data_IF_919604154445
#
_entry.id   IF_919604154445
#
_cell.length_a   1.000
_cell.length_b   1.000
_cell.length_c   1.000
_cell.angle_alpha   90.00
_cell.angle_beta   90.00
_cell.angle_gamma   90.00
#
_symmetry.space_group_name_H-M   'P 1'
#
loop_
_entity.id
_entity.type
_entity.pdbx_description
1 polymer ?
#
# COMPACT_ATOMS: atom_id res chain seq x y z
N UNK A 1 -11.57 -15.52 -4.06
CA UNK A 1 -11.83 -13.59 -3.43
C UNK A 1 -11.39 -13.08 -4.44
N UNK A 2 -12.10 -11.49 -4.91
CA UNK A 2 -12.52 -10.87 -5.85
C UNK A 2 -11.73 -9.86 -5.36
N UNK A 3 -10.62 -9.08 -5.79
CA UNK A 3 -10.41 -8.09 -5.44
C UNK A 3 -9.95 -6.50 -7.09
N UNK A 4 -10.02 -4.90 -5.78
CA UNK A 4 -10.17 -4.52 -7.61
C UNK A 4 -9.21 -3.65 -6.68
N UNK A 5 -7.58 -2.87 -7.67
CA UNK A 5 -6.35 -2.16 -7.71
C UNK A 5 -7.26 -1.03 -7.91
N UNK A 6 -7.40 0.10 -7.79
CA UNK A 6 -7.31 1.09 -8.65
C UNK A 6 -6.35 2.04 -7.99
N UNK A 7 -5.71 2.15 -9.75
CA UNK A 7 -4.47 3.05 -10.00
C UNK A 7 -5.43 4.44 -10.26
N UNK A 8 -5.09 5.60 -9.52
CA UNK A 8 -5.78 6.75 -9.72
C UNK A 8 -4.73 7.98 -9.39
N UNK A 9 -4.93 9.10 -10.10
CA UNK A 9 -4.06 10.38 -10.44
C UNK A 9 -4.43 11.12 -8.76
N UNK A 10 -4.68 11.24 -7.57
CA UNK A 10 -4.59 12.02 -6.88
C UNK A 10 -4.00 13.53 -6.98
N UNK A 11 -4.37 14.70 -6.55
CA UNK A 11 -3.98 15.83 -6.87
C UNK A 11 -4.04 17.17 -5.69
N UNK A 12 -3.55 17.88 -5.65
CA UNK A 12 -4.47 19.14 -4.42
C UNK A 12 -6.17 19.01 -3.97
N UNK A 13 -7.00 18.52 -5.23
CA UNK A 13 -8.40 19.38 -4.78
C UNK A 13 -8.79 18.24 -4.12
N UNK A 14 -9.05 18.05 -2.57
CA UNK A 14 -9.55 17.07 -2.20
C UNK A 14 -10.98 16.15 -2.57
N UNK A 15 -11.58 17.91 -2.70
CA UNK A 15 -12.88 16.97 -3.57
C UNK A 15 -13.11 16.89 -4.37
N UNK A 16 -12.13 16.79 -5.60
CA UNK A 16 -11.89 16.22 -6.62
C UNK A 16 -11.69 14.99 -6.63
N UNK A 17 -10.60 14.72 -6.09
CA UNK A 17 -9.99 13.13 -5.23
C UNK A 17 -10.91 12.21 -4.43
N UNK A 18 -11.71 12.35 -3.81
CA UNK A 18 -13.03 11.84 -3.45
C UNK A 18 -13.84 11.80 -4.19
N UNK A 19 -14.22 12.58 -5.14
CA UNK A 19 -15.19 12.30 -6.29
C UNK A 19 -14.83 11.64 -7.15
N UNK A 20 -13.45 11.23 -7.15
CA UNK A 20 -12.23 10.24 -8.33
C UNK A 20 -13.11 8.79 -7.79
N UNK A 21 -12.37 8.38 -6.52
CA UNK A 21 -12.38 7.70 -5.60
C UNK A 21 -13.92 6.91 -5.77
N UNK A 22 -15.37 7.60 -5.64
CA UNK A 22 -16.32 7.33 -5.58
C UNK A 22 -17.14 6.87 -6.71
N UNK A 23 -16.54 7.90 -7.57
CA UNK A 23 -16.58 7.00 -8.92
C UNK A 23 -16.12 5.43 -9.54
N UNK A 24 -14.94 5.70 -9.13
CA UNK A 24 -14.26 4.04 -9.36
C UNK A 24 -14.91 3.18 -8.25
N UNK A 25 -15.69 3.46 -7.45
CA UNK A 25 -16.30 2.68 -6.24
C UNK A 25 -17.66 2.01 -6.88
N UNK A 26 -18.55 3.14 -7.91
CA UNK A 26 -19.79 2.43 -8.42
C UNK A 26 -18.86 1.80 -9.87
N UNK A 27 -17.67 1.61 -9.75
CA UNK A 27 -17.54 0.71 -11.35
C UNK A 27 -17.08 -1.02 -10.93
N UNK A 28 -16.77 -0.88 -9.84
CA UNK A 28 -16.31 -1.88 -9.07
C UNK A 28 -17.17 -2.77 -7.77
N UNK A 29 -18.29 -2.59 -8.59
CA UNK A 29 -19.42 -3.44 -7.31
C UNK A 29 -19.81 -5.01 -6.94
N UNK A 30 -18.98 -5.62 -8.26
CA UNK A 30 -18.60 -7.42 -7.88
C UNK A 30 -17.21 -7.35 -7.23
N UNK A 31 -16.43 -6.62 -6.85
CA UNK A 31 -15.50 -6.66 -5.89
C UNK A 31 -15.52 -7.06 -4.44
N UNK A 32 -14.91 -8.24 -3.79
CA UNK A 32 -15.20 -8.31 -2.62
C UNK A 32 -14.17 -7.51 -1.65
N UNK A 33 -12.76 -6.86 -2.18
CA UNK A 33 -12.07 -5.96 -1.91
C UNK A 33 -11.75 -4.87 -2.36
N UNK A 34 -11.84 -3.96 -2.13
CA UNK A 34 -11.22 -2.54 -3.50
C UNK A 34 -10.23 -2.19 -2.58
N UNK A 35 -9.44 -1.29 -3.06
CA UNK A 35 -7.54 -0.94 -2.81
C UNK A 35 -7.57 0.42 -3.61
N UNK A 36 -7.17 1.08 -2.62
CA UNK A 36 -6.88 2.75 -3.48
C UNK A 36 -5.50 2.94 -2.89
N UNK A 37 -4.71 3.76 -3.95
CA UNK A 37 -2.92 4.12 -3.50
C UNK A 37 -2.49 5.39 -2.50
N UNK A 38 -1.61 5.50 -2.45
CA UNK A 38 -1.09 6.33 -1.30
C UNK A 38 -1.53 8.01 -1.62
N UNK A 39 -1.74 8.62 -0.34
CA UNK A 39 -2.38 9.73 -0.37
C UNK A 39 -3.46 9.95 -1.42
N UNK A 40 -4.35 9.25 -0.75
CA UNK A 40 -6.21 9.41 -1.93
C UNK A 40 -6.84 10.94 -1.74
N UNK A 41 -6.26 11.40 -0.74
CA UNK A 41 -6.93 12.46 -0.15
C UNK A 41 -6.90 13.92 -0.33
N UNK A 42 -5.13 14.17 -0.56
CA UNK A 42 -3.98 15.46 -0.56
C UNK A 42 -2.48 14.37 -1.47
N UNK A 43 -2.67 15.06 -2.63
CA UNK A 43 -1.30 14.91 -3.23
C UNK A 43 -0.61 15.89 -3.16
N UNK A 44 -0.14 16.71 -2.74
CA UNK A 44 0.03 18.35 -2.84
C UNK A 44 1.23 18.87 -1.45
N UNK A 45 1.93 20.36 -2.10
CA UNK A 45 3.39 20.45 -0.48
C UNK A 45 3.05 20.97 0.49
N UNK A 46 1.65 21.19 0.88
CA UNK A 46 0.70 21.63 2.06
C UNK A 46 0.19 20.09 2.91
N UNK A 47 1.00 19.65 3.37
CA UNK A 47 0.36 18.62 4.11
C UNK A 47 -0.61 18.83 5.37
N UNK A 48 0.02 19.37 6.13
CA UNK A 48 0.08 20.13 7.29
C UNK A 48 -1.39 20.65 7.37
N UNK A 49 -2.00 21.69 6.43
CA UNK A 49 -2.65 22.44 6.65
C UNK A 49 -3.87 21.62 5.52
N UNK A 50 -3.64 20.64 5.50
CA UNK A 50 -4.68 19.46 4.45
C UNK A 50 -5.19 18.38 5.06
N UNK A 51 -4.52 18.39 6.48
CA UNK A 51 -4.31 17.22 6.95
C UNK A 51 -5.54 16.70 7.89
N UNK A 52 -6.11 15.73 7.98
CA UNK A 52 -7.24 15.31 8.65
C UNK A 52 -7.52 14.76 9.67
N UNK A 53 -8.44 15.31 11.14
CA UNK A 53 -8.98 14.29 12.20
C UNK A 53 -9.16 13.07 11.77
N UNK A 54 -8.92 12.04 12.82
CA UNK A 54 -9.41 10.40 12.74
C UNK A 54 -9.60 10.36 14.26
N UNK A 55 -11.26 10.70 14.30
CA UNK A 55 -12.07 10.26 13.39
C UNK A 55 -12.51 11.84 12.80
N UNK A 56 -13.24 11.61 12.01
CA UNK A 56 -13.18 12.91 10.94
C UNK A 56 -14.17 12.77 9.36
N UNK A 57 -14.41 13.76 8.89
CA UNK A 57 -15.21 13.70 7.22
C UNK A 57 -15.10 12.62 6.51
N UNK A 58 -13.68 12.89 6.35
CA UNK A 58 -13.20 11.48 5.32
C UNK A 58 -13.29 10.32 5.61
N UNK A 59 -12.75 10.18 6.95
CA UNK A 59 -12.62 8.38 7.55
C UNK A 59 -14.36 7.96 7.51
N UNK A 60 -15.23 9.14 8.05
CA UNK A 60 -16.64 8.97 8.04
C UNK A 60 -17.26 8.51 6.28
N UNK A 61 -16.51 9.11 5.49
CA UNK A 61 -17.15 9.17 4.19
C UNK A 61 -16.79 7.65 3.74
N UNK A 62 -15.36 6.91 4.11
CA UNK A 62 -15.04 5.62 3.46
C UNK A 62 -15.56 4.68 4.32
N UNK A 63 -16.12 5.15 5.69
CA UNK A 63 -16.96 4.10 6.81
C UNK A 63 -18.14 3.79 5.69
N UNK A 64 -18.70 4.77 5.51
CA UNK A 64 -20.43 4.91 4.57
C UNK A 64 -19.68 4.45 3.22
N UNK A 65 -19.00 4.54 2.05
CA UNK A 65 -18.50 3.62 1.24
C UNK A 65 -18.29 1.97 1.48
N UNK A 66 -17.78 1.82 2.23
CA UNK A 66 -17.60 0.13 2.95
C UNK A 66 -19.17 -0.34 2.83
N UNK A 67 -19.72 0.50 3.67
CA UNK A 67 -21.07 0.02 3.80
C UNK A 67 -21.95 0.16 2.80
N UNK A 68 -22.24 0.92 1.92
CA UNK A 68 -22.63 1.14 0.86
C UNK A 68 -22.76 0.02 -0.26
N UNK A 69 -21.33 0.02 -0.83
CA UNK A 69 -20.59 -1.14 -1.54
C UNK A 69 -21.02 -2.39 -1.01
N UNK A 70 -20.96 -2.70 0.22
CA UNK A 70 -20.76 -4.00 0.91
C UNK A 70 -19.17 -4.67 0.93
N UNK A 71 -18.47 -3.86 0.68
CA UNK A 71 -17.15 -4.12 0.25
C UNK A 71 -16.21 -3.89 1.67
N UNK A 72 -14.75 -5.06 1.44
CA UNK A 72 -13.73 -4.63 2.08
C UNK A 72 -13.00 -3.45 1.68
N UNK A 73 -12.78 -2.14 2.24
CA UNK A 73 -12.43 -0.96 1.38
C UNK A 73 -10.99 -0.63 2.11
N UNK A 74 -10.09 -0.54 1.48
CA UNK A 74 -8.72 -0.28 1.59
C UNK A 74 -8.38 0.73 1.21
N UNK A 75 -8.56 2.07 2.11
CA UNK A 75 -9.04 3.67 1.38
C UNK A 75 -7.39 4.33 1.26
N UNK A 76 -6.47 3.21 0.66
CA UNK A 76 -5.29 3.76 0.06
C UNK A 76 -4.49 4.54 1.72
N UNK A 77 -4.31 5.40 1.71
CA UNK A 77 -3.88 6.22 2.61
C UNK A 77 -4.17 8.08 2.84
N UNK A 78 -4.30 8.82 3.74
CA UNK A 78 -4.73 10.00 4.22
C UNK A 78 -3.60 10.48 4.84
N UNK A 79 -3.80 12.09 4.75
CA UNK A 79 -2.57 12.94 5.54
C UNK A 79 -3.16 12.91 7.07
N UNK A 80 -3.16 12.32 8.19
CA UNK A 80 -3.55 12.23 9.34
C UNK A 80 -3.20 13.65 10.22
N UNK A 81 -3.75 14.23 10.60
CA UNK A 81 -3.53 15.66 11.48
C UNK A 81 -2.89 14.96 12.95
N UNK A 82 -1.48 15.14 13.70
CA UNK A 82 -1.27 15.18 14.73
C UNK A 82 -0.76 16.34 15.20
N UNK A 83 -0.47 16.27 16.90
CA UNK A 83 -0.14 17.61 17.66
C UNK A 83 1.47 18.28 16.86
N UNK A 84 2.04 18.06 16.39
CA UNK A 84 3.50 18.31 15.60
C UNK A 84 3.60 18.70 14.02
N UNK A 85 3.90 17.17 13.54
CA UNK A 85 3.50 16.90 12.22
C UNK A 85 2.73 16.16 11.37
N UNK A 86 2.01 15.98 10.50
CA UNK A 86 0.67 14.96 10.31
C UNK A 86 1.42 13.39 9.88
N UNK A 87 0.80 12.48 9.47
CA UNK A 87 1.15 11.20 9.74
C UNK A 87 0.53 10.67 8.12
N UNK A 88 1.56 10.28 7.51
CA UNK A 88 0.63 9.29 6.20
C UNK A 88 0.46 8.35 6.65
N UNK A 89 -1.59 7.93 6.34
CA UNK A 89 -2.15 6.85 7.26
C UNK A 89 -2.72 6.07 6.67
N UNK A 90 -2.61 4.49 6.69
CA UNK A 90 -3.67 3.68 5.57
C UNK A 90 -4.72 3.44 6.56
N UNK A 91 -5.98 3.44 6.23
CA UNK A 91 -7.32 3.44 6.52
C UNK A 91 -7.76 1.57 6.15
N UNK A 92 -8.19 0.68 6.87
CA UNK A 92 -9.18 -0.57 6.30
C UNK A 92 -10.55 -0.55 6.84
N UNK A 93 -11.55 -1.06 5.77
CA UNK A 93 -12.78 -0.39 7.01
C UNK A 93 -13.60 -2.25 6.56
N UNK A 94 -14.07 -3.04 7.33
CA UNK A 94 -15.14 -3.39 7.01
C UNK A 94 -16.54 -3.64 6.12
N UNK A 95 -17.33 -4.04 5.52
CA UNK A 95 -18.32 -4.12 4.81
C UNK A 95 -19.56 -3.29 5.94
N UNK A 96 -19.52 -3.30 7.06
CA UNK A 96 -20.64 -2.79 7.99
C UNK A 96 -19.79 -1.38 8.41
N UNK A 97 -18.93 -1.04 7.39
CA UNK A 97 -18.01 0.71 7.74
C UNK A 97 -17.41 0.75 9.07
N UNK A 98 -16.87 0.00 9.89
CA UNK A 98 -16.42 -0.12 10.69
C UNK A 98 -14.99 -0.37 10.54
N UNK A 99 -13.68 0.66 10.59
CA UNK A 99 -12.30 0.31 10.80
C UNK A 99 -11.76 -0.34 11.52
N UNK A 100 -10.93 -1.60 10.91
CA UNK A 100 -10.56 -2.58 11.66
C UNK A 100 -9.10 -2.79 11.23
N UNK A 101 -8.30 -1.59 10.37
CA UNK A 101 -7.09 -1.33 10.20
C UNK A 101 -6.94 -0.26 10.15
N UNK A 102 -5.64 0.29 10.51
CA UNK A 102 -4.93 1.43 11.00
C UNK A 102 -3.18 1.29 10.25
N UNK A 103 -3.22 1.95 9.56
CA UNK A 103 -1.10 2.29 9.39
C UNK A 103 -0.74 3.35 9.47
N UNK A 104 0.23 4.08 10.18
CA UNK A 104 0.71 5.28 9.83
C UNK A 104 2.56 4.54 8.88
N UNK A 105 2.69 5.13 7.92
CA UNK A 105 3.94 4.92 7.46
C UNK A 105 5.03 5.24 8.54
N UNK A 106 6.03 3.82 8.31
CA UNK A 106 6.84 4.16 9.38
C UNK A 106 7.83 4.36 8.96
N UNK A 107 8.68 4.15 7.35
CA UNK A 107 9.83 4.67 6.66
C UNK A 107 9.49 5.76 5.50
N UNK A 108 9.82 6.82 6.40
CA UNK A 108 9.95 8.23 5.56
C UNK A 108 10.78 8.40 4.04
N UNK A 109 9.94 8.73 3.26
CA UNK A 109 11.08 8.61 2.31
C UNK A 109 11.85 9.82 2.06
N UNK A 110 13.39 9.55 2.21
CA UNK A 110 14.38 10.54 1.66
C UNK A 110 15.18 9.75 0.75
N UNK A 111 15.34 11.01 -0.38
CA UNK A 111 16.03 10.79 -1.59
C UNK A 111 16.98 11.72 -1.16
N UNK A 112 18.30 11.65 -1.93
CA UNK A 112 19.13 12.78 -2.02
C UNK A 112 20.27 12.28 -3.50
N UNK A 113 19.76 13.10 -4.24
CA UNK A 113 20.09 12.99 -6.02
C UNK A 113 21.38 13.93 -6.32
N UNK A 114 21.96 14.24 -7.15
CA UNK A 114 23.32 15.73 -7.36
C UNK A 114 22.22 16.88 -7.37
N UNK A 115 21.12 16.95 -8.15
CA UNK A 115 20.56 18.11 -8.00
C UNK A 115 18.44 18.14 -7.12
N UNK A 116 18.73 17.25 -6.68
CA UNK A 116 17.15 16.99 -5.81
C UNK A 116 17.36 16.18 -4.93
N UNK A 117 16.80 17.12 -3.65
CA UNK A 117 16.74 16.60 -2.46
C UNK A 117 15.10 16.23 -2.10
N UNK A 118 14.42 15.19 -1.52
CA UNK A 118 12.73 14.95 -1.14
C UNK A 118 13.23 14.62 0.25
N UNK A 119 12.73 15.08 1.15
CA UNK A 119 13.00 14.68 2.94
C UNK A 119 11.38 14.81 3.40
N UNK A 120 10.85 13.25 3.06
CA UNK A 120 9.66 13.47 3.52
C UNK A 120 9.40 13.73 5.53
N UNK A 121 10.23 13.38 5.67
CA UNK A 121 10.66 13.79 7.75
C UNK A 121 10.55 14.86 7.72
N UNK A 122 10.89 15.92 6.72
CA UNK A 122 10.70 17.50 6.94
C UNK A 122 9.24 17.91 7.19
N UNK A 123 8.35 16.92 6.73
CA UNK A 123 7.10 17.18 7.35
C UNK A 123 6.08 16.17 7.33
N UNK A 124 6.65 15.16 8.02
CA UNK A 124 5.73 14.15 8.44
C UNK A 124 6.39 13.50 9.64
N UNK A 125 6.04 12.86 9.69
CA UNK A 125 6.03 12.14 10.96
C UNK A 125 5.86 10.74 11.07
N UNK A 126 7.48 9.39 11.16
CA UNK A 126 6.92 8.09 11.03
C UNK A 126 5.83 7.54 11.90
N UNK A 127 4.89 6.31 11.92
CA UNK A 127 4.54 5.57 12.48
C UNK A 127 5.75 4.83 13.44
N UNK A 128 4.86 4.05 14.28
CA UNK A 128 5.80 3.36 15.07
C UNK A 128 5.43 1.75 15.51
N UNK A 129 4.73 1.52 14.53
CA UNK A 129 4.28 0.15 14.76
C UNK A 129 3.70 -0.40 13.27
N UNK A 130 4.28 -1.94 13.16
CA UNK A 130 3.39 -2.65 12.27
C UNK A 130 2.36 -2.78 11.94
N UNK A 131 1.03 -2.99 11.37
CA UNK A 131 -0.48 -3.40 11.51
C UNK A 131 -0.14 -4.60 10.34
N UNK A 132 -1.23 -5.87 10.95
CA UNK A 132 -1.60 -6.65 10.09
C UNK A 132 -3.23 -6.79 10.67
N UNK A 133 -3.91 -7.40 9.30
CA UNK A 133 -5.66 -6.63 9.58
C UNK A 133 -6.14 -8.40 9.23
N UNK A 134 -6.65 -8.54 10.52
CA UNK A 134 -6.91 -10.20 10.03
C UNK A 134 -9.11 -10.10 9.61
N UNK A 135 -9.42 -10.68 8.36
CA UNK A 135 -10.82 -10.57 7.81
C UNK A 135 -11.52 -12.29 8.03
N UNK A 136 -12.16 -12.21 7.57
CA UNK A 136 -13.05 -13.64 7.59
C UNK A 136 -12.31 -14.58 6.09
N UNK A 137 -11.84 -14.20 5.40
CA UNK A 137 -11.29 -14.51 3.96
C UNK A 137 -9.66 -14.78 4.27
N UNK A 138 -9.25 -13.33 4.73
CA UNK A 138 -7.60 -13.91 4.85
C UNK A 138 -6.85 -12.35 5.87
N UNK A 139 -5.83 -13.24 5.96
CA UNK A 139 -4.94 -11.95 6.77
C UNK A 139 -4.36 -10.65 5.91
N UNK A 140 -3.98 -9.56 6.37
CA UNK A 140 -3.22 -8.36 5.28
C UNK A 140 -2.13 -7.34 6.61
N UNK A 141 -1.18 -7.66 5.87
CA UNK A 141 -0.24 -6.82 5.86
C UNK A 141 -0.19 -5.58 5.63
N UNK A 142 0.14 -4.32 6.25
CA UNK A 142 -0.27 -2.93 5.93
C UNK A 142 1.22 -2.37 5.71
N UNK A 143 1.75 -1.81 3.94
CA UNK A 143 2.13 -1.40 4.10
C UNK A 143 2.28 0.29 3.58
N UNK A 144 3.16 1.54 3.41
CA UNK A 144 2.50 2.62 2.24
C UNK A 144 4.42 2.34 1.93
N UNK A 145 4.18 2.50 0.35
CA UNK A 145 5.55 2.94 -0.54
C UNK A 145 6.83 2.91 -0.41
N UNK A 146 7.61 3.48 0.06
CA UNK A 146 9.15 3.30 0.47
C UNK A 146 9.41 2.27 1.87
N UNK A 147 8.39 1.94 2.16
CA UNK A 147 8.41 0.59 3.20
C UNK A 147 8.41 -0.65 2.31
N UNK A 148 8.58 -0.84 0.95
CA UNK A 148 8.82 -1.97 0.07
C UNK A 148 10.48 -2.34 0.41
N UNK A 149 11.11 -1.31 0.42
CA UNK A 149 12.48 -1.29 0.78
C UNK A 149 13.26 -2.15 2.28
N UNK A 150 12.49 -1.96 2.97
CA UNK A 150 12.60 -2.37 4.37
C UNK A 150 12.03 -4.09 4.37
N UNK A 151 12.64 -4.83 3.83
CA UNK A 151 12.68 -6.89 3.92
C UNK A 151 12.16 -7.15 5.64
N UNK A 152 13.07 -6.65 6.31
CA UNK A 152 12.66 -6.99 8.02
C UNK A 152 10.92 -6.89 8.43
N UNK A 153 10.21 -5.59 7.68
CA UNK A 153 8.62 -5.32 7.92
C UNK A 153 8.13 -6.33 6.97
N UNK A 154 7.88 -6.92 6.49
CA UNK A 154 7.36 -7.90 5.38
C UNK A 154 7.48 -9.17 6.08
N UNK A 155 8.40 -10.07 6.92
CA UNK A 155 9.18 -10.73 7.41
C UNK A 155 8.19 -10.98 8.60
N UNK A 156 8.05 -9.89 9.74
CA UNK A 156 7.56 -9.71 10.90
C UNK A 156 6.02 -9.65 10.86
N UNK A 157 5.66 -8.87 9.64
CA UNK A 157 4.01 -9.17 9.45
C UNK A 157 3.69 -10.71 8.95
N UNK A 158 4.97 -11.33 8.25
CA UNK A 158 4.21 -12.65 7.90
C UNK A 158 4.51 -13.80 9.43
N UNK A 159 5.17 -13.41 9.96
CA UNK A 159 5.35 -14.00 11.20
C UNK A 159 4.40 -13.74 12.19
N UNK A 160 3.61 -12.50 11.70
CA UNK A 160 2.34 -12.12 12.78
C UNK A 160 0.98 -12.86 11.87
N UNK A 161 1.33 -13.64 10.55
CA UNK A 161 0.31 -14.69 10.02
C UNK A 161 -0.21 -13.93 8.95
N UNK A 162 0.44 -12.94 8.03
CA UNK A 162 -0.15 -12.24 6.98
C UNK A 162 0.03 -13.49 5.90
N UNK A 163 -0.90 -13.03 5.48
CA UNK A 163 -0.79 -14.11 4.31
C UNK A 163 -0.60 -13.01 2.56
N UNK A 164 -1.27 -11.79 2.78
CA UNK A 164 -1.38 -10.58 1.68
C UNK A 164 -0.75 -9.94 2.38
N UNK A 165 0.41 -8.98 1.27
CA UNK A 165 1.49 -7.96 1.65
C UNK A 165 0.52 -6.81 0.91
N UNK A 166 -0.18 -6.03 1.51
CA UNK A 166 -0.78 -4.62 0.92
C UNK A 166 0.35 -3.48 0.68
N UNK A 167 1.00 -3.09 -0.57
CA UNK A 167 1.69 -1.74 -0.69
C UNK A 167 0.81 -0.54 -1.33
N UNK A 168 0.30 0.14 -0.85
CA UNK A 168 -0.12 1.51 -1.46
C UNK A 168 1.00 2.77 -1.98
N UNK A 169 0.79 3.44 -2.77
CA UNK A 169 2.24 3.91 -3.50
C UNK A 169 2.07 5.32 -4.02
N UNK A 170 2.43 6.14 -4.20
CA UNK A 170 2.65 7.13 -5.04
C UNK A 170 4.61 7.14 -5.53
N UNK A 171 4.82 6.06 -6.34
CA UNK A 171 6.19 5.68 -6.38
C UNK A 171 6.76 6.82 -7.75
N UNK A 172 8.09 7.41 -7.53
CA UNK A 172 8.80 8.10 -8.83
C UNK A 172 8.90 7.14 -9.75
N UNK A 173 8.70 7.70 -10.93
CA UNK A 173 8.75 6.94 -12.35
C UNK A 173 10.09 6.54 -12.58
N UNK A 174 11.56 7.19 -12.45
CA UNK A 174 12.71 6.97 -12.58
C UNK A 174 12.95 5.52 -11.30
N UNK A 175 12.72 5.74 -10.03
CA UNK A 175 12.56 4.54 -9.32
C UNK A 175 11.99 3.44 -9.20
N UNK A 176 10.56 3.44 -9.94
CA UNK A 176 10.06 2.53 -10.16
C UNK A 176 10.71 1.80 -11.41
N UNK A 177 10.66 1.79 -12.74
CA UNK A 177 11.24 1.73 -13.68
C UNK A 177 12.44 0.90 -13.25
N UNK A 178 13.29 1.30 -12.11
CA UNK A 178 14.38 0.46 -11.79
C UNK A 178 14.00 -0.66 -10.79
N UNK A 179 13.28 -0.43 -9.95
CA UNK A 179 13.22 -1.44 -8.89
C UNK A 179 11.73 -2.02 -8.44
N UNK A 180 10.41 -1.38 -8.70
CA UNK A 180 9.54 -1.65 -8.34
C UNK A 180 9.14 -3.23 -8.81
N UNK A 181 9.14 -4.32 -9.89
CA UNK A 181 8.72 -5.14 -9.80
C UNK A 181 9.66 -5.85 -8.94
N UNK A 182 10.93 -5.96 -9.19
CA UNK A 182 11.98 -6.75 -8.65
C UNK A 182 11.44 -6.72 -7.05
N UNK A 183 11.53 -5.33 -6.37
CA UNK A 183 11.43 -5.47 -4.72
C UNK A 183 10.16 -5.99 -4.36
N UNK A 184 8.80 -5.88 -5.16
CA UNK A 184 7.48 -6.48 -4.90
C UNK A 184 7.63 -7.86 -5.19
N UNK A 185 8.21 -8.42 -6.00
CA UNK A 185 8.35 -9.90 -6.57
C UNK A 185 9.21 -10.98 -5.66
N UNK A 186 10.16 -10.08 -5.27
CA UNK A 186 11.10 -10.06 -3.47
C UNK A 186 10.08 -10.46 -2.71
N UNK A 187 9.29 -9.62 -2.44
CA UNK A 187 8.48 -9.67 -0.75
C UNK A 187 7.53 -10.44 -1.39
N UNK A 188 7.08 -11.32 -2.51
CA UNK A 188 6.05 -12.36 -2.71
C UNK A 188 6.63 -13.64 -1.92
N UNK A 189 7.98 -13.67 -2.95
CA UNK A 189 8.96 -14.96 -2.77
C UNK A 189 9.20 -15.60 -1.66
N UNK A 190 10.04 -14.21 -0.59
CA UNK A 190 10.72 -14.33 0.44
C UNK A 190 9.61 -14.70 1.67
N UNK A 191 8.49 -14.47 1.39
CA UNK A 191 7.24 -13.90 2.42
C UNK A 191 6.17 -15.42 2.23
N UNK A 192 6.33 -16.24 1.08
CA UNK A 192 5.50 -17.01 0.55
C UNK A 192 4.17 -16.29 0.67
N UNK A 193 3.88 -14.96 0.09
CA UNK A 193 2.71 -14.09 0.82
C UNK A 193 2.25 -13.81 -1.14
N UNK A 194 0.96 -13.35 -1.30
CA UNK A 194 0.55 -12.53 -1.99
C UNK A 194 1.00 -11.07 -1.64
N UNK A 195 1.27 -10.10 -3.01
CA UNK A 195 1.53 -8.69 -2.81
C UNK A 195 0.36 -8.56 -3.61
N UNK A 196 -0.57 -7.71 -3.25
CA UNK A 196 -1.26 -6.30 -3.93
C UNK A 196 -0.49 -5.29 -4.16
N UNK A 197 -0.07 -4.63 -4.91
CA UNK A 197 0.02 -3.01 -5.29
C UNK A 197 -0.48 -2.39 -5.76
N UNK A 198 -0.61 -1.27 -5.16
CA UNK A 198 -1.88 -0.18 -5.56
C UNK A 198 -0.73 1.53 -5.18
N UNK A 199 -0.46 1.88 -6.98
CA UNK A 199 0.44 2.94 -6.84
C UNK A 199 -0.31 4.02 -8.02
N UNK A 200 -0.39 5.35 -7.35
CA UNK A 200 -0.58 6.54 -7.78
C UNK A 200 0.31 6.58 -9.80
N UNK A 201 -0.40 7.43 -10.37
CA UNK A 201 -0.14 7.35 -11.57
C UNK A 201 -0.04 8.93 -12.43
N UNK A 202 0.40 9.53 -12.86
CA UNK A 202 0.78 10.51 -13.98
C UNK A 202 1.51 11.70 -13.21
N UNK A 203 1.24 12.67 -13.71
CA UNK A 203 2.26 14.06 -13.20
C UNK A 203 1.69 14.79 -11.93
N UNK A 204 2.69 14.45 -10.65
CA UNK A 204 2.24 15.58 -9.01
C UNK A 204 2.66 16.56 -9.67
N UNK A 205 1.83 17.56 -10.45
CA UNK A 205 2.58 18.75 -10.87
C UNK A 205 3.09 20.06 -9.32
N UNK A 206 2.27 19.89 -8.15
CA UNK A 206 3.05 20.47 -7.54
C UNK A 206 4.35 20.15 -6.89
N UNK A 207 4.48 18.85 -6.41
CA UNK A 207 5.14 17.61 -6.07
C UNK A 207 6.39 17.77 -7.18
N UNK A 208 6.14 17.92 -8.61
CA UNK A 208 7.24 17.62 -9.74
C UNK A 208 7.60 16.89 -10.00
N UNK A 209 7.09 15.52 -10.29
CA UNK A 209 7.56 14.26 -10.33
C UNK A 209 6.14 13.71 -10.73
N UNK A 210 6.35 12.44 -11.93
CA UNK A 210 5.89 11.32 -12.42
C UNK A 210 5.68 10.36 -11.46
N UNK A 211 4.67 10.17 -11.11
CA UNK A 211 4.06 8.76 -10.29
C UNK A 211 4.14 7.39 -11.22
N UNK A 212 4.68 6.92 -11.04
CA UNK A 212 5.19 5.30 -12.20
C UNK A 212 4.01 4.57 -12.28
N UNK A 213 2.82 3.85 -11.46
CA UNK A 213 1.97 3.39 -11.83
C UNK A 213 2.13 1.88 -11.76
N UNK A 214 1.70 1.36 -12.63
CA UNK A 214 2.04 -0.43 -12.97
C UNK A 214 1.67 -0.72 -11.11
N UNK A 215 0.09 -1.02 -10.88
CA UNK A 215 -0.46 -1.42 -10.06
C UNK A 215 -0.84 -2.88 -10.70
N UNK A 216 0.11 -3.77 -9.69
CA UNK A 216 -0.37 -5.13 -9.83
C UNK A 216 -0.48 -6.28 -8.80
N UNK A 217 -0.77 -7.52 -9.31
CA UNK A 217 -0.79 -8.26 -8.08
C UNK A 217 0.21 -9.79 -8.72
N UNK A 218 0.94 -9.83 -7.31
CA UNK A 218 2.04 -11.21 -7.39
C UNK A 218 1.16 -12.35 -6.56
N UNK A 219 1.42 -13.39 -7.41
CA UNK A 219 1.34 -14.73 -6.33
C UNK A 219 2.25 -15.00 -5.30
N UNK A 220 1.93 -15.79 -4.37
CA UNK A 220 3.16 -16.28 -3.83
C UNK A 220 4.27 -17.00 -4.38
N UNK A 221 4.75 -17.51 -5.44
CA UNK A 221 5.38 -18.27 -6.02
C UNK A 221 6.55 -16.87 -6.40
N UNK A 222 6.01 -15.30 -6.63
CA UNK A 222 6.64 -14.39 -7.19
C UNK A 222 6.22 -14.44 -8.94
N UNK A 223 4.66 -14.90 -9.10
CA UNK A 223 4.63 -14.47 -10.63
C UNK A 223 3.30 -13.05 -10.67
N UNK A 224 3.45 -12.27 -11.42
CA UNK A 224 2.52 -11.23 -12.03
C UNK A 224 1.17 -12.20 -12.42
N UNK A 225 0.21 -12.00 -11.53
CA UNK A 225 -1.44 -12.36 -11.95
C UNK A 225 -1.68 -11.50 -12.87
N UNK A 226 -1.69 -10.11 -12.39
CA UNK A 226 -1.84 -9.22 -13.59
C UNK A 226 -1.18 -7.42 -13.12
N UNK A 227 -1.04 -6.93 -14.34
CA UNK A 227 -0.44 -5.62 -14.01
C UNK A 227 -1.24 -4.25 -15.04
N UNK A 228 -0.73 -3.26 -14.88
CA UNK A 228 -1.20 -2.28 -15.15
C UNK A 228 -0.31 -1.66 -15.67
N UNK A 229 -0.67 -2.36 -17.26
CA UNK A 229 0.87 -1.05 -18.37
C UNK A 229 0.74 -0.12 -18.48
N UNK A 230 -0.12 0.81 -18.67
CA UNK A 230 -0.86 1.76 -19.20
C UNK A 230 -0.22 2.98 -17.79
N UNK A 231 0.32 4.14 -18.48
CA UNK A 231 0.53 5.37 -17.37
C UNK A 231 -0.79 6.06 -17.43
N UNK A 232 -2.15 5.56 -17.45
CA UNK A 232 -3.56 6.25 -16.88
C UNK A 232 -3.90 5.65 -15.86
N UNK A 233 -4.96 6.31 -15.27
CA UNK A 233 -6.15 6.18 -14.38
C UNK A 233 -6.80 4.96 -14.98
N UNK A 234 -6.73 3.51 -14.30
CA UNK A 234 -7.51 2.26 -14.65
C UNK A 234 -7.79 1.39 -12.87
N UNK A 235 -8.43 0.37 -13.40
CA UNK A 235 -9.31 -0.60 -12.27
C UNK A 235 -8.08 -1.84 -13.11
N UNK A 236 -7.64 -2.61 -11.92
CA UNK A 236 -7.17 -3.90 -12.24
C UNK A 236 -8.35 -4.69 -11.23
N UNK A 237 -8.95 -5.75 -12.04
CA UNK A 237 -9.49 -6.72 -11.41
C UNK A 237 -8.76 -8.07 -11.31
N UNK A 238 -8.75 -8.86 -10.20
CA UNK A 238 -8.59 -10.06 -10.14
C UNK A 238 -9.25 -11.04 -9.29
N UNK A 239 -9.02 -12.65 -9.62
CA UNK A 239 -9.01 -13.38 -8.62
C UNK A 239 -8.56 -14.26 -8.06
N UNK A 240 -8.37 -14.16 -6.81
CA UNK A 240 -7.19 -14.77 -5.70
C UNK A 240 -7.37 -16.03 -5.31
N UNK A 241 -6.50 -17.15 -5.63
CA UNK A 241 -6.98 -18.22 -5.57
C UNK A 241 -5.68 -18.44 -3.53
N UNK A 242 -6.61 -18.66 -2.52
CA UNK A 242 -5.96 -18.29 -1.57
C UNK A 242 -4.87 -19.28 -1.18
N UNK A 243 -5.68 -20.83 -2.07
CA UNK A 243 -4.44 -21.94 -1.44
C UNK A 243 -3.78 -22.15 -2.14
N UNK A 244 -2.97 -21.41 -3.05
CA UNK A 244 -1.62 -20.67 -3.34
C UNK A 244 -0.77 -20.80 -2.25
N UNK A 245 -1.24 -20.24 -1.07
CA UNK A 245 -0.17 -19.75 0.02
C UNK A 245 -0.08 -20.90 0.92
N UNK A 246 -1.07 -21.75 1.19
CA UNK A 246 -0.19 -23.37 2.09
C UNK A 246 0.36 -24.19 0.75
N UNK A 247 0.04 -24.19 -0.18
CA UNK A 247 0.61 -25.04 -1.29
C UNK A 247 2.12 -24.80 -1.88
N UNK A 248 2.28 -23.56 -1.56
CA UNK A 248 3.76 -22.83 -1.70
C UNK A 248 4.67 -22.46 -0.32
N UNK A 249 3.91 -22.22 0.82
CA UNK A 249 4.95 -22.59 1.95
C UNK A 249 5.13 -24.23 2.57
N UNK A 250 4.28 -24.87 1.71
CA UNK A 250 4.60 -26.68 1.55
C UNK A 250 5.56 -27.14 0.95
N UNK A 251 5.61 -26.57 -0.25
CA UNK A 251 6.58 -26.82 -1.19
C UNK A 251 8.06 -26.11 -1.05
N UNK A 252 8.40 -25.01 -0.35
CA UNK A 252 9.23 -24.30 0.13
C UNK A 252 8.77 -23.33 1.40
N UNK A 253 8.87 -24.75 2.57
CA UNK A 253 8.79 -24.13 4.15
C UNK A 253 9.81 -22.96 4.59
N UNK A 254 10.02 -21.93 3.82
CA UNK A 254 10.51 -20.51 3.94
C UNK A 254 10.61 -20.08 5.98
N UNK A 255 9.87 -19.74 6.11
CA UNK A 255 9.05 -19.54 7.31
C UNK A 255 9.69 -20.83 8.37
N UNK A 256 9.34 -21.90 8.17
CA UNK A 256 9.99 -22.71 8.70
C UNK A 256 11.67 -23.03 9.20
N UNK A 257 12.56 -22.73 7.79
CA UNK A 257 13.44 -22.64 7.88
C UNK A 257 14.38 -22.02 8.34
N UNK A 258 14.09 -20.44 8.57
CA UNK A 258 14.60 -19.19 8.81
C UNK A 258 15.28 -19.74 10.05
N UNK A 259 16.24 -19.23 10.10
CA UNK A 259 17.58 -19.16 11.64
C UNK A 259 17.66 -17.95 11.93
N UNK A 260 17.39 -17.51 13.09
CA UNK A 260 16.97 -16.17 13.53
C UNK A 260 18.47 -15.66 13.71
N UNK A 261 19.33 -16.67 14.97
CA UNK A 261 20.11 -16.94 15.92
C UNK A 261 22.04 -17.12 14.74
N UNK A 262 22.18 -16.36 13.65
CA UNK A 262 23.41 -16.94 13.58
C UNK A 262 24.46 -15.56 13.67
N UNK A 263 25.89 -16.21 14.02
CA UNK A 263 26.70 -15.08 14.16
C UNK A 263 27.59 -15.04 12.27
N UNK A 264 28.10 -13.81 12.34
CA UNK A 264 28.40 -12.84 10.64
C UNK A 264 30.29 -12.99 11.30
N UNK A 265 30.75 -14.03 10.52
CA UNK A 265 32.22 -14.30 10.55
C UNK A 265 32.79 -13.02 9.32
N UNK A 266 33.16 -12.03 9.52
CA UNK A 266 34.02 -11.13 8.58
C UNK A 266 35.24 -11.34 9.01
N UNK A 267 36.22 -11.94 7.67
CA UNK A 267 37.65 -12.11 7.54
C UNK A 267 38.03 -11.04 6.55
N UNK A 268 39.18 -10.58 6.80
CA UNK A 268 40.03 -8.94 6.73
C UNK A 268 41.09 -9.90 6.08
N UNK A 269 41.58 -9.22 5.04
CA UNK A 269 43.06 -9.25 4.58
C UNK A 269 44.20 -8.58 4.85
#
# INVERSE_FOLDING_TARGET
MKVACIQMNSQECVSDNLQAMHSWLEKVKDADYVFFPETVDYCGKDPKNHAQTLPGEIAEKFSQWAKDYHIYLYAGSIIEAQADRPKNTSLFYNPRGRLIGKYAKTHLFELELENTSFMESQNMQSGDAYSVVYTKDASFGMSICYDVRFPKMYQKMTEAGAEILVVVANFTKPTGKAHWQTLLQARAIENACFVIVVDQVGTKTELGFDAYGHTMVIDPWGRVLASIEEDKEACLMVDLDLSLISKVRTQIPILKNEREELEVHAFHE
#
